data_IF_201381388758
#
_entry.id   IF_201381388758
#
_cell.length_a   1.000
_cell.length_b   1.000
_cell.length_c   1.000
_cell.angle_alpha   90.00
_cell.angle_beta   90.00
_cell.angle_gamma   90.00
#
_symmetry.space_group_name_H-M   'P 1'
#
loop_
_entity.id
_entity.type
_entity.pdbx_description
1 polymer ?
#
# COMPACT_ATOMS: atom_id res chain seq x y z
N UNK A 1 18.63 21.11 24.33
CA UNK A 1 17.29 22.13 24.38
C UNK A 1 17.87 22.28 22.81
N UNK A 2 18.86 22.39 22.13
CA UNK A 2 18.86 23.43 20.88
C UNK A 2 18.84 22.29 19.71
N UNK A 3 19.02 20.75 19.70
CA UNK A 3 18.74 19.74 19.13
C UNK A 3 17.60 19.69 18.98
N UNK A 4 16.83 19.63 19.66
CA UNK A 4 14.93 19.51 19.93
C UNK A 4 14.74 20.63 19.39
N UNK A 5 15.33 22.14 19.27
CA UNK A 5 14.47 23.58 18.94
C UNK A 5 14.70 23.12 17.36
N UNK A 6 16.30 22.54 16.69
CA UNK A 6 15.93 22.31 15.45
C UNK A 6 15.49 21.35 14.72
N UNK A 7 15.16 20.07 15.09
CA UNK A 7 14.13 19.52 15.05
C UNK A 7 12.75 19.72 14.78
N UNK A 8 12.36 20.12 15.78
CA UNK A 8 10.65 21.23 15.84
C UNK A 8 11.02 21.99 14.88
N UNK A 9 11.70 23.26 14.49
CA UNK A 9 11.44 24.15 13.40
C UNK A 9 11.89 23.71 12.15
N UNK A 10 12.20 22.58 11.82
CA UNK A 10 12.49 21.60 10.32
C UNK A 10 10.99 21.08 10.37
N UNK A 11 10.77 20.68 11.26
CA UNK A 11 9.29 19.55 11.46
C UNK A 11 7.71 21.09 11.17
N UNK A 12 7.95 21.63 11.97
CA UNK A 12 6.91 22.76 11.78
C UNK A 12 6.94 24.00 10.28
N UNK A 13 8.30 24.21 9.90
CA UNK A 13 8.54 24.27 8.48
C UNK A 13 8.26 23.31 7.52
N UNK A 14 8.26 22.16 7.32
CA UNK A 14 8.27 20.80 6.58
C UNK A 14 6.36 20.82 6.52
N UNK A 15 5.69 20.88 7.80
CA UNK A 15 4.32 20.61 8.16
C UNK A 15 3.59 22.12 7.63
N UNK A 16 3.88 22.82 7.44
CA UNK A 16 3.73 24.18 7.11
C UNK A 16 3.26 24.31 5.34
N UNK A 17 4.53 23.45 5.20
CA UNK A 17 4.83 23.77 3.48
C UNK A 17 4.46 22.33 2.61
N UNK A 18 3.79 21.23 3.32
CA UNK A 18 2.93 20.33 3.06
C UNK A 18 1.79 20.58 2.97
N UNK A 19 1.20 21.13 4.42
CA UNK A 19 -0.48 21.66 3.67
C UNK A 19 -0.84 23.05 2.76
N UNK A 20 0.25 23.78 2.38
CA UNK A 20 0.14 24.79 1.32
C UNK A 20 -0.09 24.03 0.55
N UNK A 21 1.35 23.06 -0.10
CA UNK A 21 0.88 22.36 -1.68
C UNK A 21 -0.21 21.51 -1.16
N UNK A 22 -0.97 20.92 -0.20
CA UNK A 22 -1.68 20.06 -0.61
C UNK A 22 -3.29 20.99 -0.72
N UNK A 23 -3.19 22.19 -0.26
CA UNK A 23 -4.70 23.05 -1.14
C UNK A 23 -4.38 23.42 -2.04
N UNK A 24 -3.15 23.62 -2.84
CA UNK A 24 -3.29 23.97 -4.38
C UNK A 24 -3.07 22.95 -5.18
N UNK A 25 -2.75 21.48 -4.67
CA UNK A 25 -2.76 20.59 -6.33
C UNK A 25 -3.94 19.30 -5.54
N UNK A 26 -4.08 19.12 -3.97
CA UNK A 26 -4.82 17.39 -3.54
C UNK A 26 -6.20 18.59 -2.85
N UNK A 27 -7.08 19.19 -3.87
CA UNK A 27 -8.02 19.25 -3.03
C UNK A 27 -9.56 17.68 -3.03
N UNK A 28 -8.73 16.96 -3.79
CA UNK A 28 -9.74 15.65 -3.64
C UNK A 28 -8.91 14.61 -2.63
N UNK A 29 -8.41 14.74 -1.80
CA UNK A 29 -7.93 13.97 -1.28
C UNK A 29 -8.64 13.45 0.14
N UNK A 30 -8.85 12.14 0.20
CA UNK A 30 -9.23 11.31 1.12
C UNK A 30 -8.56 10.75 2.34
N UNK A 31 -8.26 11.28 3.17
CA UNK A 31 -7.26 10.74 4.35
C UNK A 31 -7.40 9.60 4.86
N UNK A 32 -8.84 9.37 5.14
CA UNK A 32 -9.06 7.85 6.04
C UNK A 32 -8.88 6.48 5.01
N UNK A 33 -9.45 7.31 3.72
CA UNK A 33 -8.76 5.87 2.22
C UNK A 33 -7.57 6.19 2.07
N UNK A 34 -6.70 7.03 1.67
CA UNK A 34 -5.86 6.65 2.05
C UNK A 34 -4.40 6.74 2.94
N UNK A 35 -4.85 6.41 4.53
CA UNK A 35 -4.37 5.70 5.42
C UNK A 35 -4.31 4.49 5.30
N UNK A 36 -5.97 3.75 5.05
CA UNK A 36 -5.77 2.42 4.91
C UNK A 36 -5.04 1.52 3.62
N UNK A 37 -4.96 2.11 2.55
CA UNK A 37 -4.31 1.97 1.79
C UNK A 37 -3.01 1.76 1.74
N UNK A 38 -2.51 2.86 2.77
CA UNK A 38 -1.01 2.57 3.02
C UNK A 38 -0.64 1.77 4.40
N UNK A 39 -1.16 1.33 4.79
CA UNK A 39 -1.53 0.49 5.97
C UNK A 39 -1.60 -0.73 5.90
N UNK A 40 -2.11 -0.97 4.64
CA UNK A 40 -2.27 -2.44 4.14
C UNK A 40 -0.93 -2.88 3.25
N UNK A 41 -0.70 -1.81 2.69
CA UNK A 41 0.49 -1.88 1.74
C UNK A 41 1.75 -2.22 2.43
N UNK A 42 1.90 -1.66 3.58
CA UNK A 42 3.08 -1.76 4.41
C UNK A 42 3.14 -3.04 5.07
N UNK A 43 2.11 -3.46 5.43
CA UNK A 43 1.68 -4.60 6.07
C UNK A 43 2.03 -6.18 5.06
N UNK A 44 1.47 -5.53 3.96
CA UNK A 44 1.99 -6.35 2.93
C UNK A 44 3.19 -6.96 2.18
N UNK A 45 4.23 -5.61 2.28
CA UNK A 45 5.57 -5.46 1.76
C UNK A 45 6.39 -5.99 3.31
N UNK A 46 5.83 -6.27 4.53
CA UNK A 46 6.31 -7.06 5.67
C UNK A 46 6.18 -8.00 5.62
N UNK A 47 4.95 -8.70 5.16
CA UNK A 47 4.71 -10.32 5.10
C UNK A 47 5.70 -10.80 3.98
N UNK A 48 5.31 -9.96 2.92
CA UNK A 48 6.53 -10.01 1.47
C UNK A 48 8.09 -10.74 1.77
N UNK A 49 8.41 -9.81 2.56
CA UNK A 49 9.59 -9.93 2.33
C UNK A 49 9.84 -11.03 3.81
N UNK A 50 8.78 -11.69 4.57
CA UNK A 50 8.67 -12.50 5.55
C UNK A 50 8.79 -14.19 4.66
N UNK A 51 8.48 -14.14 3.30
CA UNK A 51 7.99 -15.30 2.23
C UNK A 51 6.83 -15.42 2.98
N UNK A 52 5.87 -15.01 3.49
CA UNK A 52 4.69 -15.23 4.36
C UNK A 52 3.32 -15.34 2.46
N UNK A 53 2.52 -16.50 2.96
CA UNK A 53 1.77 -16.71 1.46
C UNK A 53 0.79 -15.24 1.89
N UNK A 54 0.85 -15.19 3.26
CA UNK A 54 -0.70 -14.05 3.85
C UNK A 54 -0.08 -12.82 3.58
N UNK A 55 0.70 -12.52 2.37
CA UNK A 55 1.30 -11.00 1.99
C UNK A 55 0.13 -10.95 1.03
N UNK A 56 0.14 -12.00 0.09
CA UNK A 56 -0.80 -11.76 -0.65
C UNK A 56 -2.32 -11.08 -0.70
N UNK A 57 -3.15 -11.80 0.50
CA UNK A 57 -4.57 -10.88 1.19
C UNK A 57 -3.96 -9.26 1.18
N UNK A 58 -3.15 -9.29 1.78
CA UNK A 58 -2.71 -7.97 2.01
C UNK A 58 -2.73 -6.98 0.40
N UNK A 59 -2.47 -7.64 0.12
CA UNK A 59 -1.73 -6.79 -1.87
C UNK A 59 -3.26 -6.86 -2.42
N UNK A 60 -3.89 -7.54 -2.04
CA UNK A 60 -5.36 -7.64 -2.66
C UNK A 60 -6.47 -6.77 -1.96
N UNK A 61 -6.18 -6.62 -0.46
CA UNK A 61 -6.62 -5.43 -0.06
C UNK A 61 -6.41 -4.11 -0.39
N UNK A 62 -5.26 -3.58 -0.52
CA UNK A 62 -4.86 -2.87 -1.08
C UNK A 62 -5.05 -2.05 -2.37
N UNK A 63 -5.21 -3.23 -2.94
CA UNK A 63 -5.74 -3.03 -4.60
C UNK A 63 -6.92 -2.30 -4.37
N UNK A 64 -7.63 -3.41 -4.23
CA UNK A 64 -9.42 -3.25 -3.99
C UNK A 64 -9.42 -1.89 -3.05
N UNK A 65 -8.91 -1.17 -1.97
CA UNK A 65 -8.90 0.12 -1.43
C UNK A 65 -8.74 0.71 -2.71
N UNK A 66 -7.53 0.65 -3.83
CA UNK A 66 -6.82 1.82 -4.19
C UNK A 66 -7.83 2.10 -5.62
N UNK A 67 -8.54 0.71 -6.55
CA UNK A 67 -9.52 1.30 -7.22
C UNK A 67 -10.49 2.21 -7.25
N UNK A 68 -11.29 2.34 -6.25
CA UNK A 68 -12.03 3.06 -6.32
C UNK A 68 -11.72 4.66 -5.95
N UNK A 69 -11.08 4.70 -4.72
CA UNK A 69 -10.03 5.97 -4.51
C UNK A 69 -9.49 6.42 -5.35
N UNK A 70 -8.83 5.98 -6.23
CA UNK A 70 -8.36 6.73 -6.95
C UNK A 70 -9.20 6.85 -8.60
N UNK A 71 -10.26 6.16 -8.71
CA UNK A 71 -11.25 6.28 -9.66
C UNK A 71 -11.90 7.90 -9.33
N UNK A 72 -12.37 7.96 -7.53
CA UNK A 72 -13.00 8.87 -7.07
C UNK A 72 -12.27 10.46 -7.76
N UNK A 73 -10.95 10.25 -6.98
CA UNK A 73 -10.12 11.50 -7.85
C UNK A 73 -9.43 11.78 -8.67
N UNK A 74 -10.68 10.77 -9.71
CA UNK A 74 -10.42 11.57 -11.17
C UNK A 74 -8.90 10.67 -12.23
N UNK A 75 -8.57 9.95 -11.40
CA UNK A 75 -6.94 9.43 -11.75
C UNK A 75 -7.46 7.96 -12.65
N UNK A 76 -8.17 7.84 -13.77
CA UNK A 76 -8.93 6.55 -14.25
C UNK A 76 -7.15 5.61 -14.91
N UNK A 77 -6.38 6.08 -15.51
CA UNK A 77 -5.17 5.34 -15.44
C UNK A 77 -4.89 4.44 -14.28
N UNK A 78 -4.57 5.54 -13.18
CA UNK A 78 -4.00 4.91 -12.00
C UNK A 78 -5.33 3.41 -11.35
N UNK A 79 -6.43 4.01 -11.24
CA UNK A 79 -7.12 2.54 -10.85
C UNK A 79 -7.15 1.55 -11.88
N UNK A 80 -6.93 1.64 -13.22
CA UNK A 80 -6.67 0.82 -13.88
C UNK A 80 -5.78 -0.29 -13.81
N UNK A 81 -4.68 0.47 -13.79
CA UNK A 81 -3.55 -0.08 -13.24
C UNK A 81 -3.37 -1.22 -11.99
N UNK A 82 -4.04 -0.42 -10.81
CA UNK A 82 -4.58 -0.98 -9.54
C UNK A 82 -5.57 -2.19 -9.51
N UNK A 83 -6.42 -2.21 -10.83
CA UNK A 83 -7.18 -3.49 -11.07
C UNK A 83 -6.65 -4.47 -11.76
N UNK A 84 -5.57 -3.80 -12.71
CA UNK A 84 -4.18 -5.53 -13.47
C UNK A 84 -3.08 -6.02 -11.86
N UNK A 85 -3.10 -4.69 -10.92
CA UNK A 85 -2.18 -5.51 -9.83
C UNK A 85 -3.26 -6.38 -9.24
N UNK A 86 -4.68 -6.17 -8.87
CA UNK A 86 -5.57 -7.13 -8.49
C UNK A 86 -5.63 -8.37 -8.79
N UNK A 87 -5.31 -8.43 -10.45
CA UNK A 87 -5.62 -10.17 -10.48
C UNK A 87 -4.50 -10.41 -10.83
N UNK A 88 -3.31 -9.48 -10.67
CA UNK A 88 -1.54 -10.38 -10.27
C UNK A 88 -1.81 -10.87 -9.10
N UNK A 89 -2.28 -9.93 -8.02
CA UNK A 89 -2.07 -10.76 -6.33
C UNK A 89 -3.22 -11.69 -6.64
N UNK A 90 -4.04 -11.77 -7.22
CA UNK A 90 -4.94 -13.31 -7.13
C UNK A 90 -3.98 -14.48 -7.63
N UNK A 91 -3.29 -13.96 -8.54
CA UNK A 91 -2.59 -15.04 -9.41
C UNK A 91 -1.06 -15.32 -8.71
N UNK A 92 -0.82 -14.49 -7.95
CA UNK A 92 0.32 -14.64 -6.54
C UNK A 92 -0.44 -15.63 -5.94
N UNK A 93 -1.24 -15.55 -5.41
CA UNK A 93 -1.54 -16.28 -3.98
C UNK A 93 -1.94 -17.66 -4.79
N UNK A 94 -2.46 -17.91 -5.78
CA UNK A 94 -2.76 -18.92 -6.08
C UNK A 94 -1.33 -19.94 -6.71
N UNK A 95 -0.41 -19.12 -6.69
CA UNK A 95 0.88 -19.57 -7.07
C UNK A 95 2.09 -20.00 -5.75
N UNK A 96 1.67 -19.09 -4.75
CA UNK A 96 2.14 -19.34 -3.59
C UNK A 96 1.44 -20.08 -2.72
N UNK A 97 0.37 -20.69 -2.63
CA UNK A 97 -0.21 -21.57 -1.94
C UNK A 97 -0.02 -23.12 -3.08
N UNK A 98 0.17 -23.04 -4.11
CA UNK A 98 0.45 -24.16 -4.76
C UNK A 98 2.36 -24.67 -4.21
N UNK A 99 3.24 -23.42 -4.30
CA UNK A 99 4.47 -24.15 -3.83
C UNK A 99 4.63 -24.51 -2.25
N UNK A 100 3.78 -24.05 -1.26
CA UNK A 100 3.43 -24.90 -0.12
C UNK A 100 3.25 -25.94 0.05
N UNK A 101 2.14 -25.90 -0.90
CA UNK A 101 1.70 -27.38 -1.18
C UNK A 101 2.79 -28.71 -1.75
N UNK A 102 3.61 -28.18 -2.48
CA UNK A 102 4.16 -28.94 -3.54
C UNK A 102 5.52 -29.17 -2.25
N UNK A 103 5.89 -28.02 -1.45
CA UNK A 103 6.91 -28.75 -0.38
C UNK A 103 6.90 -29.31 0.57
N UNK A 104 5.45 -29.48 0.70
CA UNK A 104 4.82 -30.48 2.07
C UNK A 104 5.06 -32.11 1.56
N UNK A 105 4.65 -32.31 0.08
CA UNK A 105 4.77 -33.40 -0.40
C UNK A 105 5.76 -34.19 -0.24
N UNK A 106 7.17 -33.45 -1.03
CA UNK A 106 8.44 -33.38 -1.15
C UNK A 106 9.35 -33.79 0.01
N UNK A 107 8.56 -33.22 1.25
CA UNK A 107 9.40 -33.14 2.63
C UNK A 107 9.06 -34.93 3.39
N UNK A 108 7.59 -35.36 2.79
CA UNK A 108 7.00 -36.42 3.36
C UNK A 108 7.06 -38.35 2.60
N UNK A 109 8.15 -37.61 1.21
CA UNK A 109 8.56 -38.74 0.37
C UNK A 109 9.66 -38.84 0.90
#
# INVERSE_FOLDING_TARGET
>A
MYQILFFLFFYTAIYFSLIYLKRIFFEGAIPWADAFASATAFTGMWLMTRKKVESWYWWIATNIASVPLYFVKGLVFTSVYYFVLLIMAIFGLIEWKRRVQRQKTSSHA
#
